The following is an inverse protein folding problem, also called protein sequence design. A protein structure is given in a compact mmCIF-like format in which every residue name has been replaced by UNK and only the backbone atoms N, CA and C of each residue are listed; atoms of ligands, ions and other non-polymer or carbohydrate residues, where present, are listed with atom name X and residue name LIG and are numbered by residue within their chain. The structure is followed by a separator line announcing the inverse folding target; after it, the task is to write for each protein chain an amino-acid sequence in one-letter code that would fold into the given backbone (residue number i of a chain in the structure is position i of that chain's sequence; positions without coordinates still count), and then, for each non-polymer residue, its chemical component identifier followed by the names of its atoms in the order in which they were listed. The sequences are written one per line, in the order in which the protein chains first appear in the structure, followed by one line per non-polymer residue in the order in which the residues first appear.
data_IF_244675914728
#
_entry.id   IF_244675914728
#
_cell.length_a   1.000
_cell.length_b   1.000
_cell.length_c   1.000
_cell.angle_alpha   90.00
_cell.angle_beta   90.00
_cell.angle_gamma   90.00
#
_symmetry.space_group_name_H-M   'P 1'
#
loop_
_entity.id
_entity.type
_entity.pdbx_description
1 polymer ?
#
# COMPACT_ATOMS: atom_id res chain seq x y z
N UNK A 1 8.54 24.63 6.67
CA UNK A 1 7.57 23.19 6.27
C UNK A 1 8.35 22.01 6.54
N UNK A 2 8.12 21.59 8.10
CA UNK A 2 8.54 20.61 8.51
C UNK A 2 7.99 18.75 7.72
N UNK A 3 8.86 18.68 6.08
CA UNK A 3 7.68 17.33 5.80
C UNK A 3 8.15 16.04 6.34
N UNK A 4 7.20 15.79 7.58
CA UNK A 4 7.57 15.00 8.52
C UNK A 4 6.81 13.42 7.59
N UNK A 5 8.04 13.31 7.01
CA UNK A 5 8.34 11.74 6.42
C UNK A 5 7.34 11.10 7.26
N UNK A 6 6.84 9.91 6.95
CA UNK A 6 6.64 8.39 8.25
C UNK A 6 7.30 7.70 8.93
N UNK A 7 9.26 7.99 8.14
CA UNK A 7 10.47 7.72 9.15
C UNK A 7 10.41 8.67 10.29
N UNK A 8 10.37 9.51 10.42
CA UNK A 8 10.50 10.51 11.68
C UNK A 8 9.74 10.76 13.17
N UNK A 9 8.64 9.91 12.38
CA UNK A 9 7.66 9.77 13.94
C UNK A 9 8.18 8.77 14.73
N UNK A 10 8.22 9.25 16.07
CA UNK A 10 8.43 8.07 17.22
C UNK A 10 7.37 7.14 17.69
N UNK A 11 7.49 6.28 17.32
CA UNK A 11 6.13 5.06 17.22
C UNK A 11 5.49 4.17 15.95
N UNK A 12 6.16 4.89 15.11
CA UNK A 12 5.50 4.02 13.61
C UNK A 12 6.70 3.83 12.72
N UNK A 13 7.78 3.85 13.55
CA UNK A 13 9.35 3.46 12.81
C UNK A 13 9.09 2.42 11.53
N UNK A 14 10.45 2.29 11.01
CA UNK A 14 11.04 1.39 10.03
C UNK A 14 9.79 0.32 10.28
N UNK A 15 9.95 -0.44 11.31
CA UNK A 15 8.88 -1.92 11.51
C UNK A 15 7.38 -1.48 11.14
N UNK A 16 6.82 -0.66 11.66
CA UNK A 16 5.28 0.09 11.54
C UNK A 16 5.09 0.02 10.19
N UNK A 17 5.81 0.65 9.45
CA UNK A 17 5.79 0.64 7.70
C UNK A 17 5.68 -1.12 6.98
N UNK A 18 7.11 -1.46 7.88
CA UNK A 18 6.99 -3.04 7.33
C UNK A 18 5.43 -3.66 7.94
N UNK A 19 4.91 -3.71 8.96
CA UNK A 19 3.59 -4.21 9.53
C UNK A 19 2.46 -3.55 8.06
N UNK A 20 2.41 -2.44 8.38
CA UNK A 20 1.37 -1.91 7.47
C UNK A 20 1.48 -2.46 5.92
N UNK A 21 2.73 -2.33 5.31
CA UNK A 21 2.78 -2.71 4.19
C UNK A 21 2.40 -4.24 3.53
N UNK A 22 2.96 -5.19 4.82
CA UNK A 22 2.52 -6.67 5.17
C UNK A 22 1.09 -6.79 5.06
N UNK A 23 0.20 -6.06 5.79
CA UNK A 23 -1.35 -5.94 6.00
C UNK A 23 -1.83 -5.98 4.89
N UNK A 24 -1.18 -4.50 4.52
CA UNK A 24 -1.99 -3.91 2.94
C UNK A 24 -1.77 -4.60 1.45
N UNK A 25 -0.37 -5.46 1.15
CA UNK A 25 -0.46 -6.86 0.63
C UNK A 25 -1.12 -7.45 0.67
N UNK A 26 -1.58 -7.90 1.64
CA UNK A 26 -2.28 -9.56 2.34
C UNK A 26 -3.86 -9.10 1.70
N UNK A 27 -4.14 -7.70 2.10
CA UNK A 27 -5.32 -7.26 1.88
C UNK A 27 -5.73 -7.11 0.33
N UNK A 28 -4.74 -6.53 -0.13
CA UNK A 28 -4.64 -6.30 -1.73
C UNK A 28 -4.64 -7.37 -2.54
N UNK A 29 -4.24 -8.57 -2.17
CA UNK A 29 -4.05 -9.92 -2.22
C UNK A 29 -5.21 -10.72 -2.65
N UNK A 30 -6.19 -10.36 -1.18
CA UNK A 30 -7.44 -10.99 -1.32
C UNK A 30 -8.21 -10.16 -1.98
N UNK A 31 -8.14 -9.37 -1.97
CA UNK A 31 -9.31 -8.51 -2.57
C UNK A 31 -9.22 -8.36 -4.19
N UNK A 32 -7.68 -8.63 -4.22
CA UNK A 32 -7.22 -8.87 -6.19
C UNK A 32 -7.29 -10.91 -6.64
N UNK A 33 -7.97 -11.74 -5.41
CA UNK A 33 -8.37 -13.01 -5.88
C UNK A 33 -6.71 -13.67 -6.46
N UNK A 34 -5.51 -12.60 -5.88
CA UNK A 34 -4.42 -13.26 -5.88
C UNK A 34 -3.77 -14.21 -5.42
N UNK A 35 -2.43 -15.22 -5.93
CA UNK A 35 -1.56 -15.60 -4.95
C UNK A 35 -0.58 -15.37 -5.00
N UNK A 36 0.22 -15.28 -3.90
CA UNK A 36 0.73 -14.13 -3.57
C UNK A 36 1.91 -14.76 -2.31
N UNK A 37 2.90 -15.04 -2.34
CA UNK A 37 4.13 -14.92 -0.58
C UNK A 37 3.95 -13.89 0.01
N UNK A 38 4.13 -13.74 1.28
CA UNK A 38 4.93 -12.94 2.25
C UNK A 38 5.30 -11.46 2.21
N UNK A 39 6.54 -11.87 1.33
CA UNK A 39 7.67 -11.26 0.78
C UNK A 39 6.73 -10.42 -0.50
N UNK A 40 6.45 -10.88 -1.57
CA UNK A 40 5.33 -9.89 -2.74
C UNK A 40 4.47 -8.95 -1.95
N UNK A 41 3.64 -9.74 -0.87
CA UNK A 41 2.93 -8.37 -0.13
C UNK A 41 3.47 -7.61 0.75
N UNK A 42 4.40 -8.16 1.03
CA UNK A 42 5.60 -6.76 1.31
C UNK A 42 5.97 -5.73 1.03
N UNK A 43 6.49 -6.10 -0.38
CA UNK A 43 6.74 -5.27 -1.37
C UNK A 43 5.64 -4.32 -1.98
N UNK A 44 4.55 -5.27 -2.92
CA UNK A 44 3.21 -4.65 -3.22
C UNK A 44 2.87 -3.78 -2.53
N UNK A 45 2.69 -4.24 -0.67
CA UNK A 45 1.98 -3.16 0.10
C UNK A 45 3.46 -1.85 0.16
N UNK A 46 4.89 -1.72 0.29
CA UNK A 46 5.56 -0.88 0.30
C UNK A 46 5.33 -0.01 -0.82
N UNK A 47 5.35 -0.75 -1.83
CA UNK A 47 4.84 0.30 -3.02
C UNK A 47 3.73 1.11 -2.86
N UNK A 48 2.31 -0.09 -2.48
CA UNK A 48 1.39 0.74 -2.30
C UNK A 48 1.36 2.13 -1.71
N UNK A 49 2.14 2.06 -0.46
CA UNK A 49 2.01 3.05 0.26
C UNK A 49 2.22 4.46 -0.80
N UNK A 50 3.47 4.30 -1.63
CA UNK A 50 3.71 5.45 -2.36
C UNK A 50 2.51 6.14 -3.00
N UNK A 51 2.22 5.13 -3.86
CA UNK A 51 0.93 5.45 -5.11
C UNK A 51 -0.14 5.71 -3.99
N UNK A 52 -0.87 5.21 -3.04
CA UNK A 52 -1.89 5.17 -2.55
C UNK A 52 -1.55 6.56 -1.79
N UNK A 53 -0.16 6.92 -1.19
CA UNK A 53 -0.39 8.46 -0.58
C UNK A 53 0.10 9.56 -1.54
N UNK A 54 0.25 9.18 -2.22
CA UNK A 54 0.63 10.43 -4.19
C UNK A 54 -0.92 10.45 -4.54
N UNK A 55 -2.14 9.34 -4.52
CA UNK A 55 -3.30 9.70 -5.13
C UNK A 55 -3.68 10.59 -4.17
N UNK A 56 -4.04 10.26 -3.00
CA UNK A 56 -4.57 11.19 -1.90
C UNK A 56 -4.28 12.01 -1.66
N UNK A 57 -2.82 12.51 -1.74
CA UNK A 57 -2.33 13.79 -1.96
C UNK A 57 -2.88 14.61 -3.07
N UNK A 58 -3.24 14.62 -3.87
CA UNK A 58 -3.27 14.94 -5.72
C UNK A 58 -5.08 14.81 -5.25
N UNK A 59 -5.51 14.30 -4.87
CA UNK A 59 -7.17 14.37 -4.28
C UNK A 59 -7.45 15.72 -2.86
N UNK A 60 -6.41 15.71 -2.31
CA UNK A 60 -6.55 16.70 -0.89
C UNK A 60 -7.32 15.76 -0.22
N UNK A 61 -6.94 14.58 -0.22
CA UNK A 61 -7.64 14.13 0.81
C UNK A 61 -6.63 13.72 2.37
N UNK A 62 -7.01 14.06 3.38
CA UNK A 62 -6.11 14.09 4.67
C UNK A 62 -6.14 12.35 5.40
N UNK A 63 -5.28 12.31 5.60
CA UNK A 63 -4.98 10.69 6.48
C UNK A 63 -4.17 10.99 7.54
N UNK A 64 -4.49 10.46 8.82
CA UNK A 64 -3.38 10.32 10.12
C UNK A 64 -3.59 9.15 10.46
N UNK A 65 -1.99 9.34 11.43
CA UNK A 65 -1.69 7.86 12.08
C UNK A 65 -2.10 6.69 11.54
N UNK A 66 -2.22 5.58 12.36
CA UNK A 66 -1.83 4.11 11.63
C UNK A 66 -2.46 3.35 10.77
N UNK A 67 -3.71 3.80 11.00
CA UNK A 67 -5.15 3.02 10.16
C UNK A 67 -5.32 4.27 8.89
N UNK A 68 -4.89 5.19 9.05
CA UNK A 68 -5.35 5.93 7.56
C UNK A 68 -4.11 5.19 6.78
N UNK A 69 -2.77 4.87 7.79
CA UNK A 69 -1.34 4.95 5.89
C UNK A 69 -1.84 2.98 5.85
N UNK A 70 -2.53 2.60 6.80
CA UNK A 70 -3.01 1.35 6.07
C UNK A 70 -3.66 0.97 4.75
N UNK A 71 -5.16 2.05 5.21
CA UNK A 71 -5.80 1.92 4.63
C UNK A 71 -5.47 2.82 2.96
N UNK A 72 -4.83 3.59 2.87
CA UNK A 72 -3.98 4.33 2.20
C UNK A 72 -2.85 3.37 1.39
N UNK A 73 -2.28 2.53 1.71
CA UNK A 73 -1.45 2.00 1.30
C UNK A 73 -2.10 0.71 0.92
N UNK A 74 -3.44 -0.11 1.51
CA UNK A 74 -3.94 -1.04 0.71
C UNK A 74 -4.96 -0.29 -0.54
N UNK A 75 -5.08 0.84 -0.71
CA UNK A 75 -5.53 1.10 -1.75
C UNK A 75 -4.50 1.36 -2.78
N UNK A 76 -3.32 1.81 -2.77
CA UNK A 76 -2.81 1.76 -3.50
C UNK A 76 -1.65 0.53 -3.84
N UNK A 77 -2.05 -0.73 -3.19
CA UNK A 77 -1.53 -2.00 -3.39
C UNK A 77 -2.62 -2.57 -4.73
N UNK A 78 -3.98 -2.62 -4.38
CA UNK A 78 -4.82 -2.84 -5.26
C UNK A 78 -4.86 -2.03 -6.00
N UNK A 79 -4.56 -1.29 -6.45
CA UNK A 79 -4.33 -0.49 -7.66
C UNK A 79 -3.32 -1.06 -8.78
N UNK A 80 -2.28 -1.31 -8.20
CA UNK A 80 -0.41 -1.58 -8.47
C UNK A 80 -1.42 -3.17 -9.08
N UNK A 81 -1.65 -4.13 -7.86
CA UNK A 81 -2.10 -5.25 -8.30
C UNK A 81 -2.81 -5.43 -9.73
N UNK A 82 -3.98 -4.46 -9.98
CA UNK A 82 -4.77 -4.47 -10.59
C UNK A 82 -4.14 -3.77 -12.35
N UNK A 83 -3.53 -2.65 -11.93
CA UNK A 83 -2.28 -2.28 -13.23
C UNK A 83 -1.57 -3.80 -13.42
N UNK A 84 -0.99 -4.38 -12.62
CA UNK A 84 0.17 -5.27 -13.27
C UNK A 84 -0.79 -6.47 -14.11
N UNK A 85 -1.83 -6.65 -13.40
CA UNK A 85 -2.95 -7.70 -13.82
C UNK A 85 -3.64 -7.27 -15.70
N UNK A 86 -3.38 -6.54 -15.55
CA UNK A 86 -4.27 -5.56 -16.85
C UNK A 86 -2.83 -5.27 -17.99
N UNK A 87 -1.83 -5.15 -17.49
CA UNK A 87 -0.47 -5.31 -18.59
C UNK A 87 -0.10 -6.84 -18.76
N UNK A 88 -0.35 -7.94 -17.63
CA UNK A 88 0.24 -9.06 -17.82
C UNK A 88 -0.82 -9.79 -18.94
N UNK A 89 -1.54 -9.20 -19.15
CA UNK A 89 -2.71 -10.04 -19.50
C UNK A 89 -3.32 -11.55 -19.03
N UNK A 90 -3.43 -11.34 -17.86
CA UNK A 90 -4.20 -12.70 -17.23
C UNK A 90 -5.42 -12.68 -17.23
N UNK A 91 -5.91 -12.51 -18.29
CA UNK A 91 -7.03 -12.63 -18.43
C UNK A 91 -7.48 -13.97 -18.18
N UNK A 92 -8.12 -14.39 -17.02
CA UNK A 92 -8.71 -15.33 -16.53
C UNK A 92 -9.91 -15.51 -17.35
N UNK A 93 -10.12 -16.23 -18.45
CA UNK A 93 -11.65 -16.21 -18.93
C UNK A 93 -11.91 -17.79 -18.22
#
# INVERSE_FOLDING_TARGET
MEGHGLLSMPGVGFFGMLIIGLIAGYIAEKATSSDHGLFTNLLVGIAGSFVGGTLAGLLNIEFYGWLGNLIVASIGAILLIWIWRKVTGSEST
#
